data_IF_491284854514
#
_entry.id   IF_491284854514
#
_cell.length_a   1.000
_cell.length_b   1.000
_cell.length_c   1.000
_cell.angle_alpha   90.00
_cell.angle_beta   90.00
_cell.angle_gamma   90.00
#
_symmetry.space_group_name_H-M   'P 1'
#
loop_
_entity.id
_entity.type
_entity.pdbx_description
1 polymer ?
#
# COMPACT_ATOMS: atom_id res chain seq x y z
N UNK A 1 -15.00 -11.86 0.44
CA UNK A 1 -14.57 -10.27 -0.45
C UNK A 1 -14.33 -9.75 0.84
N UNK A 2 -15.15 -9.21 1.40
CA UNK A 2 -14.72 -7.64 2.70
C UNK A 2 -13.60 -8.26 3.54
N UNK A 3 -14.12 -9.40 4.08
CA UNK A 3 -13.02 -9.81 5.63
C UNK A 3 -11.78 -9.60 4.79
N UNK A 4 -11.29 -10.14 3.09
CA UNK A 4 -9.74 -10.47 2.64
C UNK A 4 -9.44 -8.40 2.42
N UNK A 5 -10.41 -7.85 2.26
CA UNK A 5 -10.30 -6.43 1.83
C UNK A 5 -9.40 -5.78 3.29
N UNK A 6 -10.07 -5.97 4.59
CA UNK A 6 -9.97 -5.87 5.39
C UNK A 6 -8.54 -6.30 5.94
N UNK A 7 -8.31 -7.57 6.37
CA UNK A 7 -6.95 -8.38 6.08
C UNK A 7 -5.85 -7.49 5.49
N UNK A 8 -6.19 -7.32 4.22
CA UNK A 8 -4.89 -6.79 3.09
C UNK A 8 -4.40 -5.23 4.26
N UNK A 9 -5.84 -4.22 4.01
CA UNK A 9 -5.62 -3.16 4.57
C UNK A 9 -5.21 -2.73 6.61
N UNK A 10 -5.06 -3.82 7.07
CA UNK A 10 -4.65 -4.06 8.41
C UNK A 10 -3.38 -4.65 7.97
N UNK A 11 -2.97 -5.49 7.07
CA UNK A 11 -1.31 -5.58 7.04
C UNK A 11 -0.42 -4.76 6.37
N UNK A 12 -1.40 -3.95 4.89
CA UNK A 12 -0.58 -2.95 4.75
C UNK A 12 -0.52 -2.04 5.55
N UNK A 13 -0.99 -1.26 6.08
CA UNK A 13 -0.86 -0.59 7.73
C UNK A 13 0.15 -0.98 8.39
N UNK A 14 -0.09 -1.90 8.76
CA UNK A 14 0.84 -2.23 10.19
C UNK A 14 2.14 -2.49 9.62
N UNK A 15 2.72 -2.70 8.07
CA UNK A 15 3.68 -2.94 7.00
C UNK A 15 4.52 -1.72 7.01
N UNK A 16 3.56 -0.64 7.16
CA UNK A 16 3.66 0.95 6.40
C UNK A 16 4.05 1.20 7.82
N UNK A 17 3.56 1.29 8.83
CA UNK A 17 4.28 1.85 10.12
C UNK A 17 5.35 1.32 10.48
N UNK A 18 5.32 -0.03 10.07
CA UNK A 18 6.68 -0.88 10.85
C UNK A 18 8.08 -0.50 10.11
N UNK A 19 8.13 -0.10 8.66
CA UNK A 19 8.78 0.16 7.65
C UNK A 19 9.02 1.95 8.00
N UNK A 20 8.55 2.60 8.17
CA UNK A 20 8.32 4.29 8.02
C UNK A 20 9.32 3.88 9.60
N UNK A 21 8.80 3.52 10.67
CA UNK A 21 9.21 3.63 11.87
C UNK A 21 10.75 3.23 12.12
N UNK A 22 11.60 2.00 11.57
CA UNK A 22 12.11 1.34 10.71
C UNK A 22 13.24 2.14 9.98
N UNK A 23 13.14 2.75 9.26
CA UNK A 23 13.54 3.74 8.16
C UNK A 23 13.98 5.04 8.91
N UNK A 24 13.59 5.44 9.80
CA UNK A 24 13.40 6.88 10.85
C UNK A 24 14.95 6.18 11.86
N UNK A 25 14.72 5.05 12.62
CA UNK A 25 15.62 4.49 13.35
C UNK A 25 16.93 4.34 12.61
N UNK A 26 16.90 3.91 11.82
CA UNK A 26 18.19 3.46 10.74
C UNK A 26 18.75 4.85 10.11
N UNK A 27 18.52 5.90 10.15
CA UNK A 27 18.86 7.25 9.72
C UNK A 27 18.82 7.31 8.19
N UNK A 28 18.13 6.59 7.41
CA UNK A 28 17.75 6.41 6.20
C UNK A 28 17.58 7.70 5.44
N UNK A 29 18.97 8.72 5.42
CA UNK A 29 18.82 9.68 4.57
C UNK A 29 18.24 9.75 2.80
N UNK A 30 18.15 8.82 2.03
CA UNK A 30 17.90 8.72 0.68
C UNK A 30 16.48 8.94 0.95
N UNK A 31 15.09 9.82 0.96
CA UNK A 31 14.24 9.95 0.50
C UNK A 31 13.59 8.96 -0.63
N UNK A 32 14.14 8.77 -1.69
CA UNK A 32 13.23 8.10 -2.76
C UNK A 32 13.80 6.27 -2.39
N UNK A 33 14.59 5.90 -1.41
CA UNK A 33 14.50 4.53 -1.08
C UNK A 33 13.99 4.41 -0.12
N UNK A 34 13.61 5.40 1.29
CA UNK A 34 12.51 4.88 2.32
C UNK A 34 11.10 5.05 1.26
N UNK A 35 10.63 5.79 0.43
CA UNK A 35 9.47 6.08 -0.67
C UNK A 35 9.17 4.27 -1.33
N UNK A 36 10.29 4.24 -1.79
CA UNK A 36 9.77 2.59 -2.79
C UNK A 36 9.84 1.35 -1.95
N UNK A 37 10.89 1.04 -0.55
CA UNK A 37 10.41 0.75 0.47
C UNK A 37 8.89 0.41 0.57
N UNK A 38 8.60 1.61 1.18
CA UNK A 38 7.40 1.83 1.91
C UNK A 38 6.28 1.81 0.82
N UNK A 39 6.31 1.85 -0.14
CA UNK A 39 5.37 1.72 -1.64
C UNK A 39 5.60 0.15 -1.87
N UNK A 40 6.11 -0.63 -1.88
CA UNK A 40 6.72 -1.51 -2.23
C UNK A 40 6.06 -3.03 -1.02
N UNK A 41 6.66 -2.62 0.41
CA UNK A 41 6.04 -3.49 1.34
C UNK A 41 4.31 -2.98 1.61
N UNK A 42 3.76 -1.66 1.98
CA UNK A 42 2.85 -1.52 2.43
C UNK A 42 1.27 -1.72 0.92
N UNK A 43 1.66 -1.78 -0.27
CA UNK A 43 0.87 -2.40 -1.19
C UNK A 43 1.02 -3.40 -1.39
N UNK A 44 1.90 -4.39 -2.13
CA UNK A 44 2.31 -5.12 -2.30
C UNK A 44 2.25 -6.23 -0.87
N UNK A 45 2.43 -5.99 0.22
CA UNK A 45 1.93 -6.76 1.50
C UNK A 45 0.33 -6.69 1.59
N UNK A 46 -0.45 -5.58 1.20
CA UNK A 46 -1.73 -5.46 1.52
C UNK A 46 -2.35 -5.79 0.43
N UNK A 47 -1.90 -6.15 -1.04
CA UNK A 47 -2.37 -6.77 -2.07
C UNK A 47 -2.34 -8.33 -2.11
N UNK A 48 -1.48 -8.88 -1.32
CA UNK A 48 -0.80 -9.97 -0.97
C UNK A 48 -1.74 -10.82 -0.40
N UNK A 49 -2.45 -10.39 0.64
CA UNK A 49 -2.95 -10.64 1.94
C UNK A 49 -4.31 -10.43 1.65
N UNK A 50 -5.14 -9.51 0.71
CA UNK A 50 -5.98 -9.20 0.31
C UNK A 50 -6.23 -10.47 -1.17
N UNK A 51 -5.38 -10.56 -1.67
CA UNK A 51 -5.54 -11.83 -2.90
C UNK A 51 -5.66 -13.28 -2.79
N UNK A 52 -5.11 -13.62 -1.34
CA UNK A 52 -4.47 -14.92 -1.02
C UNK A 52 -5.77 -15.67 -0.53
N UNK A 53 -6.57 -16.69 -0.89
CA UNK A 53 -8.02 -17.22 -0.56
C UNK A 53 -9.26 -16.91 -1.32
N UNK A 54 -8.74 -15.65 -2.13
CA UNK A 54 -9.78 -14.46 -2.60
C UNK A 54 -10.74 -15.48 -3.50
N UNK A 55 -11.86 -15.51 -4.00
CA UNK A 55 -12.43 -15.69 -5.28
C UNK A 55 -12.21 -14.96 -6.81
N UNK A 56 -11.92 -13.62 -6.18
CA UNK A 56 -11.74 -12.19 -7.26
C UNK A 56 -10.74 -11.36 -6.60
N UNK A 57 -8.90 -12.30 -6.89
CA UNK A 57 -7.81 -11.90 -6.35
C UNK A 57 -7.32 -10.13 -6.56
N UNK A 58 -7.66 -10.20 -7.70
CA UNK A 58 -7.56 -8.90 -8.63
C UNK A 58 -8.31 -7.76 -8.08
N UNK A 59 -9.48 -7.97 -8.09
CA UNK A 59 -10.78 -7.09 -7.28
C UNK A 59 -10.33 -6.63 -5.57
N UNK A 60 -9.86 -7.51 -5.28
CA UNK A 60 -9.84 -7.86 -3.96
C UNK A 60 -8.40 -6.61 -3.51
N UNK A 61 -7.68 -7.31 -4.45
CA UNK A 61 -6.45 -6.45 -4.09
C UNK A 61 -6.47 -5.06 -4.71
N UNK A 62 -7.07 -4.61 -5.69
CA UNK A 62 -7.59 -3.45 -6.77
C UNK A 62 -8.23 -2.68 -5.79
N UNK A 63 -9.38 -3.21 -4.68
CA UNK A 63 -10.01 -2.49 -4.09
C UNK A 63 -9.16 -2.36 -2.29
N UNK A 64 -8.30 -2.92 -2.32
CA UNK A 64 -7.49 -2.47 -1.08
C UNK A 64 -6.61 -1.71 -1.30
N UNK A 65 -5.65 -1.87 -2.29
CA UNK A 65 -4.70 -0.92 -2.82
C UNK A 65 -5.44 0.99 -2.98
N UNK A 66 -6.75 0.52 -3.43
CA UNK A 66 -7.19 2.11 -3.98
C UNK A 66 -7.52 2.78 -2.15
N UNK A 67 -8.06 1.50 -1.13
CA UNK A 67 -8.01 2.53 0.05
C UNK A 67 -6.98 2.97 0.82
N UNK A 68 -5.94 1.94 0.79
CA UNK A 68 -4.65 1.79 1.39
C UNK A 68 -4.08 3.39 0.69
N UNK A 69 -4.09 3.54 -0.73
CA UNK A 69 -3.82 4.78 -0.91
C UNK A 69 -4.70 6.32 -0.65
N UNK A 70 -5.85 6.21 -0.49
CA UNK A 70 -6.79 7.09 0.53
C UNK A 70 -6.68 7.48 1.67
N UNK A 71 -6.27 6.11 2.40
CA UNK A 71 -5.57 6.65 3.87
C UNK A 71 -4.26 6.85 3.71
N UNK A 72 -3.10 6.95 2.91
CA UNK A 72 -2.16 7.54 2.99
C UNK A 72 -1.90 8.77 2.71
N UNK A 73 -2.55 9.27 1.70
CA UNK A 73 -2.63 10.46 1.35
C UNK A 73 -3.72 11.74 2.51
N UNK A 74 -5.13 10.37 2.71
CA UNK A 74 -5.40 11.40 4.19
C UNK A 74 -4.58 11.38 5.00
N UNK A 75 -3.59 10.59 5.70
CA UNK A 75 -2.65 10.98 6.92
C UNK A 75 -1.88 11.87 6.17
N UNK A 76 -1.04 11.92 5.08
CA UNK A 76 0.03 13.11 4.47
C UNK A 76 -0.85 14.52 4.59
N UNK A 77 -1.90 14.52 4.27
CA UNK A 77 -2.78 15.74 3.92
C UNK A 77 -2.69 16.10 5.54
N UNK A 78 -2.94 15.02 6.24
CA UNK A 78 -3.06 16.10 7.80
C UNK A 78 -2.24 15.97 8.73
N UNK A 79 -1.41 15.52 8.81
CA UNK A 79 0.22 15.14 9.73
C UNK A 79 1.41 15.40 9.06
N UNK A 80 1.16 15.93 7.53
CA UNK A 80 2.38 16.11 7.02
C UNK A 80 2.65 17.45 5.97
N UNK A 81 1.66 17.48 5.77
CA UNK A 81 1.11 18.84 4.08
C UNK A 81 1.30 19.93 5.03
N UNK A 82 2.06 20.86 4.60
CA UNK A 82 1.54 22.53 4.00
C UNK A 82 0.76 22.51 3.33
N UNK A 83 0.11 23.47 2.96
CA UNK A 83 -1.14 23.83 1.93
C UNK A 83 -0.63 23.85 0.48
N UNK A 84 0.81 24.29 0.59
CA UNK A 84 1.55 24.64 -0.60
C UNK A 84 2.30 23.54 -1.22
N UNK A 85 2.28 22.19 -0.20
CA UNK A 85 2.87 21.08 -1.05
C UNK A 85 1.61 20.02 -1.79
N UNK A 86 0.57 20.14 -1.54
CA UNK A 86 -0.25 19.43 -2.34
C UNK A 86 -0.40 19.49 -3.87
N UNK A 87 0.07 18.47 -4.55
CA UNK A 87 0.14 18.29 -5.93
C UNK A 87 -0.91 17.40 -6.12
N UNK A 88 -2.35 17.88 -6.99
CA UNK A 88 -3.04 16.51 -7.23
C UNK A 88 -2.45 15.74 -8.23
N UNK A 89 -1.41 15.71 -9.30
CA UNK A 89 -0.88 14.92 -9.77
C UNK A 89 -0.11 14.04 -8.80
N UNK A 90 0.50 14.06 -7.91
CA UNK A 90 1.25 13.06 -6.85
C UNK A 90 0.37 12.01 -6.26
N UNK A 91 -1.14 12.71 -6.25
CA UNK A 91 -2.25 11.73 -5.90
C UNK A 91 -2.10 10.97 -6.98
N UNK A 92 -2.93 11.22 -8.43
CA UNK A 92 -3.34 10.19 -8.89
C UNK A 92 -1.58 9.20 -9.48
N UNK A 93 -0.87 10.29 -9.24
CA UNK A 93 0.47 9.16 -9.53
C UNK A 93 0.56 8.03 -7.91
N UNK A 94 0.36 8.29 -7.28
CA UNK A 94 0.02 7.50 -6.26
C UNK A 94 -0.65 6.70 -6.04
N UNK A 95 -2.24 7.05 -6.58
CA UNK A 95 -3.17 6.03 -6.79
C UNK A 95 -2.93 4.75 -7.91
N UNK A 96 -2.16 5.46 -9.00
CA UNK A 96 -1.53 4.56 -10.18
C UNK A 96 -0.52 3.63 -9.74
N UNK A 97 0.72 3.70 -8.96
CA UNK A 97 1.43 3.51 -8.54
C UNK A 97 1.04 2.25 -7.05
N UNK A 98 0.25 2.27 -6.48
CA UNK A 98 -0.63 1.95 -5.17
C UNK A 98 -0.99 0.80 -5.70
N UNK A 99 -2.11 0.90 -6.97
CA UNK A 99 -2.99 0.15 -7.07
C UNK A 99 -1.94 -1.28 -8.60
N UNK A 100 -1.17 -0.38 -9.22
CA UNK A 100 -0.49 -2.16 -10.11
C UNK A 100 0.29 -2.70 -9.31
N UNK A 101 1.24 -2.17 -8.50
CA UNK A 101 1.93 -2.98 -7.02
C UNK A 101 0.64 -3.44 -6.23
N UNK A 102 -0.29 -2.99 -5.61
CA UNK A 102 -1.55 -4.03 -5.07
C UNK A 102 -1.47 -5.47 -5.74
N UNK A 103 -1.95 -4.85 -7.55
CA UNK A 103 -2.15 -6.21 -8.30
C UNK A 103 -1.25 -6.98 -8.33
N UNK A 104 -0.22 -6.23 -8.14
CA UNK A 104 1.04 -7.47 -8.10
C UNK A 104 0.94 -8.64 -7.20
N UNK A 105 0.39 -8.04 -5.92
CA UNK A 105 0.54 -8.54 -4.63
C UNK A 105 -0.38 -9.73 -4.51
N UNK A 106 -1.55 -9.32 -5.33
CA UNK A 106 -2.98 -9.69 -5.69
C UNK A 106 -2.56 -11.33 -6.17
N UNK A 107 -1.86 -11.07 -7.58
CA UNK A 107 -1.19 -11.96 -8.37
C UNK A 107 -0.75 -12.90 -7.61
N UNK A 108 0.35 -12.62 -7.41
CA UNK A 108 1.00 -13.71 -6.01
C UNK A 108 0.20 -14.52 -5.35
N UNK A 109 -0.87 -13.83 -4.34
CA UNK A 109 -1.56 -14.72 -3.62
C UNK A 109 -2.30 -15.26 -4.09
N UNK A 110 -2.39 -15.31 -5.59
CA UNK A 110 -3.25 -16.12 -6.51
C UNK A 110 -2.69 -17.17 -6.48
N UNK A 111 -1.49 -16.92 -6.83
CA UNK A 111 -0.56 -18.55 -7.14
C UNK A 111 -0.31 -19.23 -6.09
N UNK A 112 -0.38 -18.32 -4.52
CA UNK A 112 0.41 -19.00 -3.35
C UNK A 112 -1.35 -20.01 -3.05
N UNK A 113 -1.97 -19.83 -3.44
CA UNK A 113 -3.36 -20.54 -2.93
C UNK A 113 -3.41 -22.09 -3.76
N UNK A 114 -2.95 -21.75 -4.90
CA UNK A 114 -2.80 -22.95 -5.83
C UNK A 114 -1.92 -24.03 -5.39
N UNK A 115 -0.82 -23.86 -4.70
CA UNK A 115 0.62 -24.45 -4.60
C UNK A 115 -0.13 -25.46 -2.97
#
# INVERSE_FOLDING_TARGET
MIIKILQGLGVGTVLSLTLGYLSGLLGMESPLLVTILLLLGTYLGGGLVAGVGSSHPFLTAGLCGVILTVINQGFTILFMASPSTYHPVGILFGLFVGLVISLIGGFLGSIIKKG
#
